data_IF_346870965057
#
_entry.id   IF_346870965057
#
_cell.length_a   1.000
_cell.length_b   1.000
_cell.length_c   1.000
_cell.angle_alpha   90.00
_cell.angle_beta   90.00
_cell.angle_gamma   90.00
#
_symmetry.space_group_name_H-M   'P 1'
#
loop_
_entity.id
_entity.type
_entity.pdbx_description
1 polymer ?
#
# COMPACT_ATOMS: atom_id res chain seq x y z
N UNK A 1 -1.01 32.13 1.86
CA UNK A 1 -1.34 31.59 1.82
C UNK A 1 -1.29 30.60 2.35
N UNK A 2 -1.04 30.88 2.20
CA UNK A 2 -1.11 29.91 2.83
C UNK A 2 -0.29 29.11 2.16
N UNK A 3 -0.96 29.17 1.98
CA UNK A 3 -1.47 28.60 1.34
C UNK A 3 -0.65 27.12 1.10
N UNK A 4 0.84 27.47 0.90
CA UNK A 4 1.57 26.89 0.60
C UNK A 4 1.71 25.77 1.71
N UNK A 5 1.39 26.20 2.80
CA UNK A 5 1.71 25.41 3.45
C UNK A 5 0.61 24.10 3.16
N UNK A 6 -0.59 24.32 3.08
CA UNK A 6 -1.44 23.60 2.15
C UNK A 6 -0.33 21.97 1.39
N UNK A 7 0.17 22.85 0.77
CA UNK A 7 0.61 22.11 -0.46
C UNK A 7 1.69 21.17 0.11
N UNK A 8 2.29 21.42 1.75
CA UNK A 8 2.99 20.54 2.16
C UNK A 8 2.30 19.54 2.87
N UNK A 9 1.20 19.98 3.20
CA UNK A 9 0.35 18.82 3.64
C UNK A 9 -0.76 18.43 2.96
N UNK A 10 0.08 17.97 1.68
CA UNK A 10 -0.66 17.47 1.01
C UNK A 10 -0.56 16.02 1.33
N UNK A 11 -1.64 15.29 1.09
CA UNK A 11 -1.92 13.55 1.77
C UNK A 11 -1.21 13.15 1.09
N UNK A 12 -0.57 11.68 2.05
CA UNK A 12 0.00 10.93 1.16
C UNK A 12 -0.57 9.87 0.43
N UNK A 13 -0.25 9.35 -0.64
CA UNK A 13 -0.50 8.60 -1.69
C UNK A 13 -0.63 7.12 -1.33
N UNK A 14 -1.54 6.48 -1.64
CA UNK A 14 -1.45 4.93 -1.23
C UNK A 14 -1.94 4.18 -2.26
N UNK A 15 -1.29 3.31 -2.90
CA UNK A 15 -1.68 2.45 -3.80
C UNK A 15 -2.17 1.37 -3.19
N UNK A 16 -3.09 0.49 -3.71
CA UNK A 16 -3.68 -1.08 -3.15
C UNK A 16 -3.87 -1.47 -4.43
N UNK A 17 -3.16 -2.73 -4.79
CA UNK A 17 -2.64 -3.66 -5.82
C UNK A 17 -3.76 -4.91 -5.01
N UNK A 18 -4.74 -5.56 -5.48
CA UNK A 18 -5.63 -6.57 -5.44
C UNK A 18 -6.70 -6.58 -6.21
N UNK A 19 -6.39 -8.17 -6.89
CA UNK A 19 -7.37 -8.26 -7.51
C UNK A 19 -8.57 -8.50 -7.22
N UNK A 20 -9.26 -8.41 -5.92
CA UNK A 20 -10.07 -7.98 -5.42
C UNK A 20 -10.79 -7.26 -5.35
N UNK A 21 -11.99 -6.44 -5.90
CA UNK A 21 -12.05 -4.93 -6.14
C UNK A 21 -13.26 -5.14 -5.08
N UNK A 22 -13.45 -5.85 -4.28
CA UNK A 22 -14.55 -5.30 -2.69
C UNK A 22 -13.84 -4.89 -1.92
N UNK A 23 -12.53 -5.85 -1.98
CA UNK A 23 -11.54 -5.29 -0.59
C UNK A 23 -10.83 -3.72 -1.16
N UNK A 24 -10.84 -3.68 -2.12
CA UNK A 24 -9.80 -2.29 -2.56
C UNK A 24 -10.77 -1.14 -2.64
N UNK A 25 -11.66 -1.72 -3.07
CA UNK A 25 -12.71 -0.66 -2.63
C UNK A 25 -13.15 0.37 -1.34
N UNK A 26 -13.12 -1.05 -0.30
CA UNK A 26 -13.71 -0.61 0.84
C UNK A 26 -12.24 -0.19 1.66
N UNK A 27 -11.11 -0.45 1.20
CA UNK A 27 -10.30 0.01 1.87
C UNK A 27 -9.63 1.61 1.65
N UNK A 28 -9.55 2.04 0.33
CA UNK A 28 -10.33 3.04 -0.34
C UNK A 28 -11.14 4.21 0.54
N UNK A 29 -12.36 3.37 0.67
CA UNK A 29 -13.56 4.48 1.12
C UNK A 29 -13.13 4.57 3.11
N UNK A 30 -12.43 3.53 3.27
CA UNK A 30 -11.99 3.60 4.84
C UNK A 30 -11.02 5.06 5.19
N UNK A 31 -9.79 4.57 4.03
CA UNK A 31 -8.92 5.67 4.44
C UNK A 31 -8.62 7.03 3.43
N UNK A 32 -9.84 7.17 2.29
CA UNK A 32 -10.26 8.64 2.07
C UNK A 32 -10.97 9.31 2.97
N UNK A 33 -11.74 8.75 3.78
CA UNK A 33 -12.69 9.17 4.99
C UNK A 33 -12.00 9.91 5.79
N UNK A 34 -10.75 9.63 6.20
CA UNK A 34 -9.74 10.06 7.15
C UNK A 34 -9.34 11.43 6.22
N UNK A 35 -9.77 12.37 5.29
CA UNK A 35 -9.28 12.64 4.17
C UNK A 35 -7.24 13.63 4.81
N UNK A 36 -7.01 12.33 5.13
CA UNK A 36 -5.20 12.23 4.82
C UNK A 36 -4.62 11.67 4.19
N UNK A 37 -5.41 10.74 2.89
CA UNK A 37 -4.79 10.16 2.10
C UNK A 37 -5.56 10.14 0.59
N UNK A 38 -4.70 9.89 -0.41
CA UNK A 38 -5.28 10.03 -2.03
C UNK A 38 -5.13 8.45 -1.73
N UNK A 39 -6.08 7.92 -2.34
CA UNK A 39 -5.81 6.04 -3.03
C UNK A 39 -5.76 5.78 -4.07
N UNK A 40 -5.16 4.98 -4.40
CA UNK A 40 -5.80 5.01 -6.20
C UNK A 40 -5.74 3.38 -5.68
N UNK A 41 -6.45 2.47 -6.74
CA UNK A 41 -7.32 0.95 -6.51
C UNK A 41 -6.61 0.46 -7.95
N UNK A 42 -5.74 -0.17 -7.90
CA UNK A 42 -5.33 -1.61 -9.04
C UNK A 42 -5.78 -2.80 -8.94
N UNK A 43 -6.51 -3.10 -9.55
CA UNK A 43 -7.19 -4.63 -9.28
C UNK A 43 -6.89 -5.65 -10.72
N UNK A 44 -5.63 -4.90 -11.69
CA UNK A 44 -5.05 -5.71 -12.42
C UNK A 44 -3.69 -5.61 -12.13
N UNK A 45 -3.10 -6.76 -11.56
CA UNK A 45 -1.72 -7.31 -11.03
C UNK A 45 -0.93 -6.97 -12.49
N UNK A 46 -1.12 -7.15 -13.10
CA UNK A 46 0.07 -6.92 -14.54
C UNK A 46 -0.20 -5.68 -14.82
N UNK A 47 -1.00 -4.47 -14.14
CA UNK A 47 -0.94 -2.95 -14.86
C UNK A 47 -0.07 -2.01 -12.99
N UNK A 48 0.11 -3.08 -12.42
CA UNK A 48 1.00 -2.71 -11.21
C UNK A 48 1.73 -1.59 -11.27
N UNK A 49 3.05 -2.06 -12.18
CA UNK A 49 3.94 -1.05 -12.35
C UNK A 49 3.72 0.05 -12.61
N UNK A 50 2.79 -0.17 -14.11
CA UNK A 50 2.14 1.45 -14.64
C UNK A 50 1.59 2.14 -13.71
N UNK A 51 0.62 1.63 -13.33
CA UNK A 51 -0.08 2.40 -12.20
C UNK A 51 0.67 3.27 -11.32
N UNK A 52 1.40 2.19 -10.80
CA UNK A 52 2.53 3.07 -9.67
C UNK A 52 3.48 4.53 -10.71
N UNK A 53 3.74 3.65 -11.69
CA UNK A 53 4.62 4.90 -12.47
C UNK A 53 3.84 6.69 -12.07
N UNK A 54 2.07 6.11 -12.68
CA UNK A 54 1.93 7.37 -12.88
C UNK A 54 1.27 8.27 -11.42
N UNK A 55 1.17 7.19 -11.14
CA UNK A 55 0.26 7.74 -9.64
C UNK A 55 1.34 8.23 -8.05
N UNK A 56 2.89 7.60 -8.70
CA UNK A 56 3.74 8.18 -7.74
C UNK A 56 3.37 7.94 -5.92
N UNK A 57 2.79 6.44 -5.71
CA UNK A 57 2.51 6.44 -4.74
C UNK A 57 3.43 6.37 -3.28
N UNK A 58 2.85 6.95 -1.85
CA UNK A 58 3.88 6.72 -0.81
C UNK A 58 3.88 5.66 -0.45
N UNK A 59 3.15 4.91 -0.22
CA UNK A 59 3.24 2.95 0.10
C UNK A 59 2.40 2.62 -0.49
N UNK A 60 2.40 1.35 -1.01
CA UNK A 60 1.62 0.47 -1.97
C UNK A 60 1.41 -0.57 -0.79
N UNK A 61 0.17 -1.11 -1.08
CA UNK A 61 -0.24 -2.32 -0.25
C UNK A 61 -0.85 -3.47 -1.51
N UNK A 62 -0.14 -4.45 -1.27
CA UNK A 62 0.09 -5.29 -2.65
C UNK A 62 -0.56 -6.66 -1.68
N UNK A 63 -1.14 -6.89 -2.51
CA UNK A 63 -2.05 -8.63 -2.56
C UNK A 63 -0.91 -10.07 -2.63
N UNK A 64 -0.46 -10.32 -1.47
CA UNK A 64 0.64 -11.78 -2.25
C UNK A 64 0.43 -12.67 -2.98
N UNK A 65 -0.88 -12.87 -2.88
CA UNK A 65 -1.78 -14.17 -3.53
C UNK A 65 -2.70 -13.74 -4.47
N UNK A 66 -2.35 -13.99 -5.93
CA UNK A 66 -3.67 -13.32 -6.94
C UNK A 66 -3.33 -14.20 -7.97
N UNK A 67 -4.77 -14.64 -8.63
CA UNK A 67 -5.22 -15.51 -9.78
C UNK A 67 -4.18 -15.44 -11.11
N UNK A 68 -3.75 -14.15 -11.53
CA UNK A 68 -2.74 -13.96 -12.51
C UNK A 68 -1.02 -13.06 -12.39
N UNK A 69 -0.83 -13.26 -11.46
CA UNK A 69 0.46 -13.03 -10.46
C UNK A 69 0.64 -13.27 -9.21
N UNK A 70 2.26 -13.22 -9.20
CA UNK A 70 1.92 -13.92 -7.71
C UNK A 70 2.50 -12.34 -7.31
N UNK A 71 2.23 -11.76 -5.99
CA UNK A 71 2.33 -10.40 -5.76
C UNK A 71 4.16 -10.30 -5.61
N UNK A 72 4.97 -11.16 -5.36
CA UNK A 72 6.53 -11.29 -4.97
C UNK A 72 7.12 -10.65 -6.37
N UNK A 73 6.21 -10.98 -7.64
CA UNK A 73 7.20 -10.97 -8.79
C UNK A 73 6.47 -9.48 -9.10
N UNK A 74 5.29 -8.87 -8.86
CA UNK A 74 4.85 -7.84 -8.42
C UNK A 74 6.06 -6.61 -8.24
N UNK A 75 6.16 -6.68 -6.86
CA UNK A 75 7.02 -6.11 -5.98
C UNK A 75 8.30 -6.38 -6.57
N UNK A 76 9.35 -7.42 -7.07
CA UNK A 76 10.07 -7.02 -7.84
C UNK A 76 10.14 -5.92 -8.81
N UNK A 77 9.21 -6.34 -9.97
CA UNK A 77 9.16 -5.04 -10.57
C UNK A 77 9.17 -4.01 -10.52
N UNK A 78 8.61 -3.25 -9.15
CA UNK A 78 8.32 -2.02 -8.97
C UNK A 78 9.79 -1.85 -8.00
N UNK A 79 10.57 -2.29 -7.01
CA UNK A 79 11.27 -2.24 -6.51
C UNK A 79 12.65 -2.45 -7.37
N UNK A 80 12.54 -3.09 -8.56
CA UNK A 80 13.35 -2.41 -9.72
C UNK A 80 13.25 -1.49 -10.61
N UNK A 81 12.03 -0.59 -10.30
CA UNK A 81 12.18 0.56 -10.98
C UNK A 81 12.76 1.62 -10.45
N UNK A 82 13.59 2.25 -11.37
CA UNK A 82 14.48 3.51 -10.79
C UNK A 82 13.42 4.54 -10.13
N UNK A 83 12.43 4.60 -10.33
CA UNK A 83 11.77 5.58 -10.21
C UNK A 83 10.99 5.41 -8.25
N UNK A 84 10.49 3.79 -8.28
CA UNK A 84 9.44 3.61 -7.65
C UNK A 84 11.05 2.46 -6.08
N UNK A 85 12.08 2.49 -6.15
CA UNK A 85 12.45 1.69 -5.73
C UNK A 85 12.77 1.69 -4.53
N UNK A 86 12.54 3.07 -3.98
CA UNK A 86 12.64 3.00 -2.85
C UNK A 86 10.89 3.15 -1.88
N UNK A 87 10.14 2.98 -2.59
CA UNK A 87 8.93 3.24 -1.81
C UNK A 87 8.29 1.90 -1.25
N UNK A 88 7.96 2.07 -0.07
CA UNK A 88 7.42 0.74 0.91
C UNK A 88 6.76 0.09 -0.12
N UNK A 89 6.83 -1.27 0.42
CA UNK A 89 5.17 -2.36 -0.01
C UNK A 89 5.31 -2.91 1.33
N UNK A 90 4.28 -3.20 1.23
CA UNK A 90 4.00 -4.37 2.25
C UNK A 90 2.99 -5.09 1.39
N UNK A 91 2.77 -6.69 1.68
CA UNK A 91 2.16 -7.18 1.82
C UNK A 91 0.93 -7.58 2.25
N UNK A 92 -0.36 -7.77 1.93
CA UNK A 92 -1.53 -8.33 2.86
C UNK A 92 -1.91 -9.58 2.01
N UNK A 93 -2.15 -9.94 2.83
CA UNK A 93 -2.78 -11.65 2.44
C UNK A 93 -4.00 -12.08 3.22
N UNK A 94 -4.83 -12.84 2.92
CA UNK A 94 -5.91 -13.49 3.95
C UNK A 94 -4.69 -15.33 4.02
N UNK A 95 -3.66 -15.68 3.81
CA UNK A 95 -3.21 -16.53 4.13
C UNK A 95 -2.70 -16.41 5.56
N UNK A 96 -1.99 -15.25 6.22
CA UNK A 96 -1.28 -15.43 7.26
C UNK A 96 -2.89 -14.87 8.49
N UNK A 97 -2.30 -15.51 9.75
CA UNK A 97 -3.18 -14.79 11.21
C UNK A 97 -2.19 -13.23 11.67
N UNK A 98 -3.00 -12.77 12.47
CA UNK A 98 -2.01 -11.59 13.30
C UNK A 98 -1.26 -12.35 14.04
N UNK A 99 -1.43 -14.06 14.67
CA UNK A 99 -0.06 -14.44 15.30
C UNK A 99 1.29 -14.70 14.53
N UNK A 100 0.84 -15.10 13.10
CA UNK A 100 1.66 -15.19 12.50
C UNK A 100 2.34 -13.98 12.15
N UNK A 101 1.61 -12.92 12.14
CA UNK A 101 2.16 -11.81 11.40
C UNK A 101 3.13 -11.03 13.23
N UNK A 102 2.79 -11.14 14.00
CA UNK A 102 3.68 -10.64 14.95
C UNK A 102 5.43 -11.08 14.88
N UNK A 103 5.67 -12.12 14.04
CA UNK A 103 6.99 -12.39 14.47
C UNK A 103 7.50 -11.68 13.08
N UNK A 104 6.91 -10.55 12.65
CA UNK A 104 7.45 -9.91 11.89
C UNK A 104 8.23 -10.46 10.70
N UNK A 105 7.13 -11.26 10.35
CA UNK A 105 7.41 -12.04 9.28
C UNK A 105 7.56 -10.89 7.64
N UNK A 106 8.98 -11.18 6.89
CA UNK A 106 8.99 -10.44 5.45
C UNK A 106 9.60 -11.40 4.56
N UNK A 107 8.79 -11.13 3.40
CA UNK A 107 9.10 -12.04 2.09
C UNK A 107 9.88 -10.39 1.12
N UNK A 108 10.99 -11.37 0.80
CA UNK A 108 11.91 -10.42 -0.14
C UNK A 108 11.57 -9.15 0.59
N UNK A 109 12.31 -9.03 1.86
CA UNK A 109 12.62 -7.84 2.16
C UNK A 109 11.21 -6.76 2.91
N UNK A 110 9.89 -7.18 2.86
CA UNK A 110 8.88 -6.36 2.86
C UNK A 110 7.79 -7.21 3.69
N UNK A 111 7.50 -6.36 4.79
CA UNK A 111 6.70 -6.81 5.46
C UNK A 111 5.16 -7.56 5.23
N UNK A 112 4.78 -8.54 6.06
CA UNK A 112 3.79 -9.44 5.62
C UNK A 112 2.58 -8.91 6.47
N UNK A 113 1.80 -8.70 6.25
CA UNK A 113 0.32 -8.91 7.42
C UNK A 113 -0.43 -9.40 6.72
N UNK A 114 -1.61 -9.52 7.90
CA UNK A 114 -3.11 -10.37 6.97
C UNK A 114 -4.04 -8.97 7.06
N UNK A 115 -4.58 -9.60 5.95
CA UNK A 115 -5.55 -8.28 5.33
C UNK A 115 -6.73 -7.95 6.55
N UNK A 116 -6.45 -6.63 6.64
CA UNK A 116 -7.02 -6.01 7.88
C UNK A 116 -8.74 -6.06 7.56
N UNK A 117 -9.60 -6.40 8.70
CA UNK A 117 -10.95 -6.59 8.88
C UNK A 117 -11.64 -5.20 9.15
N UNK A 118 -11.08 -4.61 10.06
CA UNK A 118 -11.62 -3.47 10.59
C UNK A 118 -10.72 -1.97 10.22
N UNK A 119 -11.63 -0.89 10.01
CA UNK A 119 -11.07 0.35 9.26
C UNK A 119 -9.44 1.03 9.74
N UNK A 120 -10.08 0.78 11.32
CA UNK A 120 -8.79 1.11 12.30
C UNK A 120 -7.56 0.27 11.89
N UNK A 121 -7.98 -0.87 12.18
CA UNK A 121 -6.45 -1.66 11.72
C UNK A 121 -5.49 -1.04 10.77
N UNK A 122 -6.66 -0.89 9.22
CA UNK A 122 -5.91 -0.66 8.05
C UNK A 122 -5.57 0.75 8.07
N UNK A 123 -6.25 1.73 8.73
CA UNK A 123 -5.35 3.28 8.78
C UNK A 123 -3.93 3.19 9.56
N UNK A 124 -4.12 2.22 11.03
CA UNK A 124 -3.10 1.77 11.57
C UNK A 124 -1.58 1.62 11.11
N UNK A 125 -2.29 0.42 9.93
CA UNK A 125 -1.10 -0.24 9.02
C UNK A 125 -0.71 0.92 8.51
N UNK A 126 -1.33 1.93 7.76
CA UNK A 126 -0.79 2.67 6.84
C UNK A 126 -0.01 3.57 7.19
N UNK A 127 -0.19 4.44 8.36
CA UNK A 127 0.31 4.96 9.47
C UNK A 127 1.77 4.63 9.81
N UNK A 128 1.75 3.38 10.42
CA UNK A 128 2.76 2.21 10.41
C UNK A 128 3.75 2.67 9.56
N UNK A 129 3.33 2.15 8.19
CA UNK A 129 3.95 1.52 6.86
C UNK A 129 4.61 3.02 6.16
N UNK A 130 4.01 3.91 6.14
CA UNK A 130 4.03 5.70 5.66
C UNK A 130 5.71 5.79 6.18
N UNK A 131 6.77 6.32 5.19
CA UNK A 131 7.77 6.82 5.90
C UNK A 131 7.64 7.94 6.70
N UNK A 132 8.38 8.24 7.84
CA UNK A 132 8.29 8.82 8.56
C UNK A 132 8.82 9.99 8.04
N UNK A 133 8.31 11.43 7.67
CA UNK A 133 9.42 12.05 6.60
C UNK A 133 8.59 13.35 7.85
N UNK A 134 7.97 13.19 8.60
CA UNK A 134 8.16 14.47 9.77
C UNK A 134 8.85 14.40 10.26
N UNK A 135 9.79 13.45 10.45
CA UNK A 135 11.07 13.92 10.98
C UNK A 135 10.99 14.93 10.76
N UNK A 136 10.38 15.02 10.04
CA UNK A 136 10.56 15.99 10.22
C UNK A 136 10.39 16.23 11.49
#
# INVERSE_FOLDING_TARGET
MNTTAESSNSNSRVLIVDDNSEFTHRASEFLQNTHRYVVCEENDPRRALETARNFHPDLILLDLIMPEADGTEVAAQITSDWMLHSVPIVFVTALITREEARDGRRIEGHRVVPKPGHSLDLIKLVEESLPCCSGA
#
